data_IF_260742850617
#
_entry.id   IF_260742850617
#
_cell.length_a   1.000
_cell.length_b   1.000
_cell.length_c   1.000
_cell.angle_alpha   90.00
_cell.angle_beta   90.00
_cell.angle_gamma   90.00
#
_symmetry.space_group_name_H-M   'P 1'
#
loop_
_entity.id
_entity.type
_entity.pdbx_description
1 polymer ?
#
# COMPACT_ATOMS: atom_id res chain seq x y z
N UNK A 1 14.18 0.73 -0.02
CA UNK A 1 13.71 -0.25 -1.05
C UNK A 1 13.02 0.70 -2.53
N UNK A 2 13.12 -0.45 -3.13
CA UNK A 2 12.56 0.04 -4.40
C UNK A 2 11.36 0.45 -4.74
N UNK A 3 10.28 1.30 -5.04
CA UNK A 3 9.32 1.48 -5.14
C UNK A 3 8.59 1.67 -6.56
N UNK A 4 7.42 1.01 -6.85
CA UNK A 4 6.54 1.10 -7.97
C UNK A 4 5.11 1.38 -7.88
N UNK A 5 4.33 2.12 -8.96
CA UNK A 5 3.17 2.57 -8.35
C UNK A 5 1.79 1.62 -9.60
N UNK A 6 0.66 1.43 -9.83
CA UNK A 6 0.50 1.34 -9.93
C UNK A 6 -0.87 2.61 -11.11
N UNK A 7 -1.25 2.63 -12.52
CA UNK A 7 -1.51 3.81 -12.52
C UNK A 7 -3.26 4.22 -11.93
N UNK A 8 -3.86 2.77 -11.16
CA UNK A 8 -4.88 2.99 -10.50
C UNK A 8 -4.50 3.89 -8.86
N UNK A 9 -3.02 3.32 -8.45
CA UNK A 9 -2.94 4.00 -7.19
C UNK A 9 -2.24 5.86 -7.51
N UNK A 10 -1.74 5.99 -8.71
CA UNK A 10 -1.47 7.62 -8.82
C UNK A 10 -2.57 8.17 -9.05
N UNK A 11 -3.65 7.57 -10.01
CA UNK A 11 -5.36 8.14 -10.29
C UNK A 11 -5.92 8.61 -8.58
N UNK A 12 -5.38 7.43 -7.76
CA UNK A 12 -6.28 8.22 -6.04
C UNK A 12 -5.25 9.20 -5.42
N UNK A 13 -4.06 8.99 -5.62
CA UNK A 13 -3.32 9.57 -5.17
C UNK A 13 -3.87 11.25 -5.51
N UNK A 14 -3.26 11.55 -6.51
CA UNK A 14 -3.90 12.39 -7.58
C UNK A 14 -4.72 13.17 -6.75
N UNK A 15 -6.02 12.65 -6.71
CA UNK A 15 -7.65 13.22 -6.01
C UNK A 15 -7.18 13.43 -4.59
N UNK A 16 -6.31 13.17 -4.01
CA UNK A 16 -6.04 13.71 -2.58
C UNK A 16 -5.34 15.15 -2.53
N UNK A 17 -5.47 15.78 -1.36
CA UNK A 17 -5.11 16.97 -0.86
C UNK A 17 -4.58 17.35 0.72
N UNK A 18 -4.45 18.18 0.93
CA UNK A 18 -3.80 18.64 2.02
C UNK A 18 -3.66 17.54 3.16
N UNK A 19 -3.41 17.51 4.37
CA UNK A 19 -2.93 16.14 5.27
C UNK A 19 -3.24 15.23 4.71
N UNK A 20 -3.77 14.42 4.09
CA UNK A 20 -4.27 13.36 3.70
C UNK A 20 -3.07 12.81 2.64
N UNK A 21 -2.54 13.92 1.32
CA UNK A 21 -1.42 13.79 0.65
C UNK A 21 -0.13 14.10 1.48
N UNK A 22 -0.28 14.70 2.72
CA UNK A 22 0.87 14.68 3.04
C UNK A 22 1.99 13.54 4.09
N UNK A 23 0.49 12.60 4.64
CA UNK A 23 0.53 11.33 5.07
C UNK A 23 0.86 10.48 4.24
N UNK A 24 0.37 10.22 2.66
CA UNK A 24 0.63 9.64 1.89
C UNK A 24 2.08 9.97 1.53
N UNK A 25 2.82 11.32 1.12
CA UNK A 25 3.97 11.06 0.92
C UNK A 25 5.04 10.76 1.96
N UNK A 26 4.84 10.82 3.38
CA UNK A 26 5.73 10.46 4.24
C UNK A 26 5.53 9.22 4.31
N UNK A 27 4.27 8.45 3.67
CA UNK A 27 4.69 6.81 4.15
C UNK A 27 4.98 6.06 3.11
N UNK A 28 5.13 6.80 2.01
CA UNK A 28 6.13 6.36 0.70
C UNK A 28 7.66 6.74 0.96
N UNK A 29 7.62 7.86 1.57
CA UNK A 29 9.52 7.97 1.81
C UNK A 29 9.81 7.30 3.07
N UNK A 30 9.13 6.60 3.76
CA UNK A 30 9.32 5.47 5.12
C UNK A 30 9.59 4.76 4.38
N UNK A 31 8.43 4.20 3.35
CA UNK A 31 9.02 2.69 2.58
C UNK A 31 10.63 2.44 1.56
N UNK A 32 10.62 4.23 0.97
CA UNK A 32 12.10 4.11 0.00
C UNK A 32 13.25 4.09 0.96
N UNK A 33 13.12 4.81 2.54
CA UNK A 33 14.37 4.71 3.07
C UNK A 33 14.15 3.50 4.41
N UNK A 34 13.17 2.44 3.88
CA UNK A 34 13.38 1.11 4.75
C UNK A 34 14.48 -0.09 3.79
N UNK A 35 14.96 -0.50 4.66
CA UNK A 35 16.01 -1.75 4.54
C UNK A 35 15.13 -3.08 4.19
N UNK A 36 14.63 -3.14 5.60
CA UNK A 36 13.29 -4.22 5.18
C UNK A 36 11.82 -4.51 5.46
N UNK A 37 10.77 -4.99 5.49
CA UNK A 37 9.31 -4.79 5.48
C UNK A 37 9.21 -4.76 7.17
N UNK A 38 10.07 -4.92 8.21
CA UNK A 38 9.53 -5.15 9.52
C UNK A 38 10.00 -3.69 9.72
N UNK A 39 10.45 -2.67 9.06
CA UNK A 39 10.92 -1.35 9.46
C UNK A 39 9.97 -0.59 8.73
N UNK A 40 8.81 -1.05 8.35
CA UNK A 40 8.06 -0.06 8.18
C UNK A 40 7.04 -0.24 8.55
N UNK A 41 6.47 1.18 9.41
CA UNK A 41 5.53 1.42 10.69
C UNK A 41 3.91 0.77 10.33
N UNK A 42 3.46 0.41 10.86
CA UNK A 42 2.27 -0.39 11.03
C UNK A 42 2.17 -1.22 9.43
N UNK A 43 2.77 -1.56 9.43
CA UNK A 43 2.79 -2.59 7.71
C UNK A 43 2.80 -4.20 8.47
N UNK A 44 1.46 -4.79 8.10
CA UNK A 44 0.70 -6.09 8.48
C UNK A 44 0.97 -6.80 7.05
N UNK A 45 1.09 -7.89 7.18
CA UNK A 45 0.90 -9.31 6.41
C UNK A 45 -0.84 -9.68 6.54
N UNK A 46 -1.36 -9.33 5.29
CA UNK A 46 -2.47 -10.05 4.95
C UNK A 46 -2.59 -12.08 5.44
N UNK A 47 -3.71 -11.83 6.38
CA UNK A 47 -3.83 -13.67 6.60
C UNK A 47 -4.65 -13.96 5.30
N UNK A 48 -4.10 -15.15 4.80
CA UNK A 48 -4.74 -15.67 3.44
C UNK A 48 -4.14 -15.38 2.37
N UNK A 49 -3.02 -14.29 2.83
CA UNK A 49 -2.34 -14.31 0.79
C UNK A 49 -1.02 -14.54 1.12
N UNK A 50 0.11 -14.80 0.05
CA UNK A 50 1.16 -15.10 -0.13
C UNK A 50 2.19 -14.00 0.14
N UNK A 51 1.88 -13.09 -0.16
CA UNK A 51 2.26 -11.75 -0.32
C UNK A 51 1.96 -10.26 -0.53
N UNK A 52 0.77 -9.83 0.08
CA UNK A 52 -0.45 -9.03 0.40
C UNK A 52 -0.13 -7.93 2.13
N UNK A 53 0.25 -6.99 1.91
CA UNK A 53 0.64 -6.30 2.99
C UNK A 53 -0.20 -5.13 3.03
N UNK A 54 -0.92 -4.37 4.52
CA UNK A 54 -1.28 -3.38 4.56
C UNK A 54 -0.50 -2.30 5.44
N UNK A 55 0.03 -1.49 4.97
CA UNK A 55 0.23 -0.27 5.69
C UNK A 55 -0.94 0.87 6.21
N UNK A 56 -1.06 1.53 7.42
CA UNK A 56 -1.77 2.36 7.80
C UNK A 56 -1.13 3.83 7.21
N UNK A 57 -2.06 4.81 6.70
CA UNK A 57 -1.86 6.36 6.61
C UNK A 57 -2.41 7.03 7.43
N UNK A 58 -1.75 7.46 8.70
CA UNK A 58 -2.82 8.78 9.48
C UNK A 58 -4.17 7.96 10.09
N UNK A 59 -5.17 8.65 10.21
CA UNK A 59 -6.24 8.58 10.04
C UNK A 59 -7.31 7.29 8.83
N UNK A 60 -6.60 7.21 7.87
CA UNK A 60 -7.05 6.83 7.05
C UNK A 60 -6.20 5.18 6.99
N UNK A 61 -7.12 3.89 6.53
CA UNK A 61 -6.13 2.95 6.36
C UNK A 61 -6.32 2.91 4.73
N UNK A 62 -4.89 3.00 4.47
CA UNK A 62 -4.71 2.70 3.09
C UNK A 62 -4.40 1.08 2.87
N UNK A 63 -5.63 1.03 1.81
CA UNK A 63 -5.45 -0.61 1.50
C UNK A 63 -4.66 -0.63 0.38
N UNK A 64 -2.96 -0.34 0.11
CA UNK A 64 -2.41 -1.04 -0.91
C UNK A 64 -2.47 -2.10 -0.39
N UNK A 65 -2.32 -3.22 -1.88
CA UNK A 65 -1.56 -4.12 -2.37
C UNK A 65 -0.05 -3.95 -2.04
N UNK A 66 0.56 -4.53 -1.21
CA UNK A 66 2.39 -4.40 -1.60
C UNK A 66 2.63 -5.40 -1.74
N UNK A 67 3.11 -5.56 -3.46
CA UNK A 67 3.60 -6.71 -3.80
C UNK A 67 5.14 -6.74 -3.61
N UNK A 68 5.49 -7.68 -2.79
CA UNK A 68 6.80 -7.95 -2.38
C UNK A 68 7.15 -9.15 -3.72
N UNK A 69 7.83 -8.25 -4.86
CA UNK A 69 8.99 -9.28 -5.55
C UNK A 69 10.25 -9.21 -5.51
N UNK A 70 10.33 -10.93 -4.84
CA UNK A 70 11.33 -11.11 -4.36
C UNK A 70 12.45 -10.87 -5.12
N UNK A 71 12.72 -10.08 -6.50
CA UNK A 71 13.85 -9.34 -7.67
C UNK A 71 13.87 -8.12 -6.73
N UNK A 72 14.71 -7.59 -6.13
CA UNK A 72 15.43 -6.17 -5.89
C UNK A 72 14.60 -5.84 -4.51
N UNK A 73 13.80 -6.36 -4.02
CA UNK A 73 13.40 -5.54 -2.75
C UNK A 73 11.89 -4.32 -3.23
N UNK A 74 11.72 -5.15 -4.46
CA UNK A 74 10.56 -3.93 -4.91
C UNK A 74 9.21 -4.07 -4.40
N UNK A 75 8.93 -2.83 -4.14
CA UNK A 75 6.95 -2.65 -3.24
C UNK A 75 6.25 -1.75 -4.47
N UNK A 76 5.87 -2.85 -4.89
CA UNK A 76 3.90 -2.15 -5.49
C UNK A 76 3.00 -1.69 -5.02
N UNK A 77 3.07 -0.67 -4.92
CA UNK A 77 1.65 0.42 -4.40
C UNK A 77 0.54 0.15 -5.65
N UNK A 78 -0.42 -1.03 -5.10
CA UNK A 78 -1.63 -1.35 -6.47
C UNK A 78 -3.02 -0.38 -5.80
N UNK A 79 -3.25 -0.34 -4.54
CA UNK A 79 -4.60 0.71 -4.30
C UNK A 79 -4.41 1.56 -3.07
N UNK A 80 -5.20 2.98 -2.98
CA UNK A 80 -5.63 3.60 -2.30
C UNK A 80 -6.97 3.75 -1.91
N UNK A 81 -7.52 3.16 -0.09
CA UNK A 81 -8.36 2.90 -0.22
C UNK A 81 -8.87 3.80 0.78
N UNK A 82 -10.24 4.21 1.21
CA UNK A 82 -10.74 4.36 2.64
C UNK A 82 -10.72 3.25 3.71
N UNK A 83 -10.92 3.45 4.75
CA UNK A 83 -11.01 2.07 5.89
C UNK A 83 -12.28 1.11 5.48
N UNK A 84 -13.61 1.74 5.43
CA UNK A 84 -14.15 1.11 5.40
C UNK A 84 -14.57 0.37 4.02
N UNK A 85 -13.90 0.77 3.24
CA UNK A 85 -14.05 -0.04 2.10
C UNK A 85 -12.84 -1.01 1.26
N UNK A 86 -11.94 -0.95 2.48
CA UNK A 86 -10.88 -1.60 2.97
C UNK A 86 -11.03 -3.66 2.43
N UNK A 87 -12.23 -4.21 2.72
CA UNK A 87 -12.23 -5.29 2.89
C UNK A 87 -13.95 -5.87 2.25
N UNK A 88 -14.37 -4.74 1.14
CA UNK A 88 -15.35 -4.68 0.35
C UNK A 88 -14.93 -5.55 -0.86
N UNK A 89 -15.66 -6.40 -1.27
CA UNK A 89 -15.66 -7.85 -2.18
C UNK A 89 -14.83 -7.21 -3.52
N UNK A 90 -14.95 -6.49 -3.83
CA UNK A 90 -14.19 -5.49 -5.12
C UNK A 90 -12.75 -5.75 -4.80
N UNK A 91 -12.58 -5.18 -3.60
CA UNK A 91 -11.06 -5.12 -3.20
C UNK A 91 -10.32 -6.44 -3.25
N UNK A 92 -11.26 -7.69 -2.37
CA UNK A 92 -10.89 -9.18 -2.27
C UNK A 92 -10.51 -9.81 -3.30
N UNK A 93 -11.41 -9.16 -4.22
CA UNK A 93 -11.53 -10.26 -5.59
C UNK A 93 -10.40 -9.71 -6.47
N UNK A 94 -10.05 -8.47 -6.18
CA UNK A 94 -8.47 -8.50 -6.92
C UNK A 94 -7.51 -8.69 -6.07
N UNK A 95 -7.15 -8.26 -4.88
CA UNK A 95 -6.34 -8.96 -4.07
C UNK A 95 -5.55 -10.49 -4.27
N UNK A 96 -6.92 -11.43 -4.59
CA UNK A 96 -6.64 -12.48 -5.32
C UNK A 96 -6.20 -12.53 -6.38
N UNK A 97 -6.53 -11.58 -7.13
CA UNK A 97 -6.12 -11.48 -8.42
C UNK A 97 -4.60 -11.59 -8.88
N UNK A 98 -3.78 -10.71 -7.84
CA UNK A 98 -2.78 -10.03 -8.29
C UNK A 98 -1.70 -10.82 -6.80
N UNK A 99 -1.97 -11.36 -6.17
CA UNK A 99 -1.03 -12.32 -5.37
C UNK A 99 -0.86 -13.33 -5.81
#
# INVERSE_FOLDING_TARGET
MRVEYSKSFVKTVKKQSGKTLDSIKTTIQEVKNASKIDDITDCKKLTGYSSVYRIRVGTWRAFFVYHIEIIDDVVFFHYLVPRGQAYSKSVLDFLKKID
#
